data_IF_314123669238
#
_entry.id   IF_314123669238
#
_cell.length_a   1.000
_cell.length_b   1.000
_cell.length_c   1.000
_cell.angle_alpha   90.00
_cell.angle_beta   90.00
_cell.angle_gamma   90.00
#
_symmetry.space_group_name_H-M   'P 1'
#
loop_
_entity.id
_entity.type
_entity.pdbx_description
1 polymer ?
#
# COMPACT_ATOMS: atom_id res chain seq x y z
N UNK A 1 10.36 -41.09 7.90
CA UNK A 1 9.75 -40.15 8.25
C UNK A 1 10.53 -39.04 7.81
N UNK A 2 9.13 -38.04 7.48
CA UNK A 2 9.78 -36.35 6.94
C UNK A 2 9.75 -36.04 8.30
N UNK A 3 10.91 -35.37 8.71
CA UNK A 3 10.96 -34.20 9.83
C UNK A 3 10.09 -33.14 8.90
N UNK A 4 8.91 -32.92 10.05
CA UNK A 4 8.34 -31.58 9.48
C UNK A 4 9.12 -30.58 10.66
N UNK A 5 9.69 -29.78 8.98
CA UNK A 5 10.36 -28.56 9.64
C UNK A 5 9.04 -27.33 10.05
N UNK A 6 9.15 -27.17 11.53
CA UNK A 6 8.48 -26.19 11.92
C UNK A 6 8.49 -24.48 11.30
N UNK A 7 8.09 -24.56 10.58
CA UNK A 7 8.19 -22.97 9.86
C UNK A 7 7.90 -22.29 11.07
N UNK A 8 8.96 -21.56 11.59
CA UNK A 8 8.76 -20.43 12.34
C UNK A 8 8.12 -19.15 11.85
N UNK A 9 6.72 -18.96 12.42
CA UNK A 9 6.22 -17.70 12.07
C UNK A 9 6.60 -16.81 12.71
N UNK A 10 6.90 -15.64 12.68
CA UNK A 10 6.83 -14.17 13.53
C UNK A 10 5.76 -13.58 12.23
N UNK A 11 5.23 -12.12 13.43
CA UNK A 11 4.26 -11.85 13.14
C UNK A 11 3.26 -12.06 11.89
N UNK A 12 2.86 -13.56 12.19
CA UNK A 12 2.15 -14.03 11.06
C UNK A 12 2.58 -14.43 9.89
N UNK A 13 4.01 -14.47 9.45
CA UNK A 13 5.06 -14.19 8.20
C UNK A 13 5.72 -15.79 8.51
N UNK A 14 5.75 -16.57 7.47
CA UNK A 14 6.93 -17.85 7.34
C UNK A 14 7.90 -17.44 7.18
N UNK A 15 9.10 -16.96 8.09
CA UNK A 15 10.48 -15.90 8.32
C UNK A 15 11.59 -16.97 7.26
N UNK A 16 11.52 -18.05 6.98
CA UNK A 16 11.94 -19.23 6.44
C UNK A 16 11.64 -18.92 4.51
N UNK A 17 10.56 -19.00 4.39
CA UNK A 17 10.03 -18.64 2.89
C UNK A 17 10.58 -17.49 2.65
N UNK A 18 10.36 -16.11 3.51
CA UNK A 18 10.76 -14.77 3.16
C UNK A 18 12.42 -14.73 2.80
N UNK A 19 13.27 -15.45 3.67
CA UNK A 19 14.43 -15.34 3.09
C UNK A 19 14.56 -16.36 2.25
N UNK A 20 13.95 -17.43 1.71
CA UNK A 20 14.35 -18.24 0.36
C UNK A 20 13.97 -17.67 -0.71
N UNK A 21 13.05 -16.45 -0.59
CA UNK A 21 11.81 -15.72 -1.61
C UNK A 21 13.39 -15.14 -2.11
N UNK A 22 14.10 -14.03 -0.63
CA UNK A 22 14.72 -12.71 -0.93
C UNK A 22 16.11 -13.50 -1.90
N UNK A 23 16.67 -15.08 -1.33
CA UNK A 23 17.71 -15.81 -1.81
C UNK A 23 17.58 -16.23 -3.63
N UNK A 24 16.04 -16.19 -3.76
CA UNK A 24 15.94 -17.38 -5.34
C UNK A 24 15.85 -15.56 -6.02
N UNK A 25 15.43 -14.83 -5.36
CA UNK A 25 15.58 -13.28 -6.61
C UNK A 25 17.20 -12.74 -6.50
N UNK A 26 18.24 -13.25 -4.95
CA UNK A 26 19.32 -12.47 -5.46
C UNK A 26 20.21 -13.65 -6.70
N UNK A 27 19.52 -14.81 -6.34
CA UNK A 27 20.04 -15.70 -7.80
C UNK A 27 19.72 -15.57 -8.97
N UNK A 28 18.15 -14.96 -9.59
CA UNK A 28 17.68 -14.80 -10.68
C UNK A 28 17.13 -13.71 -10.50
N UNK A 29 17.84 -12.14 -10.46
CA UNK A 29 17.78 -10.69 -10.33
C UNK A 29 16.08 -10.74 -10.91
N UNK A 30 15.67 -11.36 -12.73
CA UNK A 30 14.43 -10.93 -13.54
C UNK A 30 12.96 -11.77 -12.19
N UNK A 31 13.82 -12.46 -11.19
CA UNK A 31 12.25 -13.03 -10.68
C UNK A 31 11.39 -12.02 -9.91
N UNK A 32 12.25 -10.43 -9.47
CA UNK A 32 11.70 -9.38 -8.82
C UNK A 32 10.97 -8.78 -9.29
N UNK A 33 10.91 -8.71 -10.69
CA UNK A 33 9.74 -8.04 -11.66
C UNK A 33 8.29 -8.14 -11.51
N UNK A 34 7.58 -7.07 -11.19
CA UNK A 34 6.24 -7.23 -11.44
C UNK A 34 5.75 -6.08 -11.89
N UNK A 35 4.34 -6.46 -12.27
CA UNK A 35 3.12 -5.83 -12.54
C UNK A 35 2.12 -6.01 -12.14
N UNK A 36 1.73 -4.99 -11.60
CA UNK A 36 0.36 -5.04 -10.93
C UNK A 36 -0.89 -4.35 -11.92
N UNK A 37 -2.35 -5.02 -12.08
CA UNK A 37 -3.23 -4.18 -13.15
C UNK A 37 -4.53 -4.21 -12.55
N UNK A 38 -5.42 -2.86 -12.46
CA UNK A 38 -6.29 -3.62 -12.19
C UNK A 38 -7.38 -3.12 -13.47
N UNK A 39 -8.47 -2.76 -13.49
CA UNK A 39 -9.82 -2.33 -14.77
C UNK A 39 -10.72 -1.87 -13.77
N UNK A 40 -11.20 -0.56 -14.38
CA UNK A 40 -12.15 0.44 -13.58
C UNK A 40 -13.27 0.00 -14.43
N UNK A 41 -14.21 0.70 -14.41
CA UNK A 41 -15.54 1.25 -15.05
C UNK A 41 -16.27 2.40 -14.06
N UNK A 42 -16.33 3.36 -15.08
CA UNK A 42 -18.05 4.70 -14.54
C UNK A 42 -19.16 3.36 -14.30
N UNK A 43 -19.95 4.36 -13.37
CA UNK A 43 -21.04 3.85 -12.99
C UNK A 43 -22.13 4.75 -13.45
N UNK A 44 -21.99 6.01 -12.43
CA UNK A 44 -22.98 7.21 -12.36
C UNK A 44 -22.27 7.81 -11.74
N UNK A 45 -22.52 9.23 -12.17
CA UNK A 45 -21.86 10.37 -11.37
C UNK A 45 -20.42 10.49 -10.38
N UNK A 46 -20.31 10.09 -9.47
CA UNK A 46 -19.19 10.28 -8.71
C UNK A 46 -18.52 8.80 -8.72
N UNK A 47 -19.96 7.76 -9.07
CA UNK A 47 -19.60 6.36 -8.39
C UNK A 47 -18.82 5.66 -9.87
N UNK A 48 -17.51 4.96 -9.61
CA UNK A 48 -16.84 4.00 -9.99
C UNK A 48 -16.42 2.85 -8.96
N UNK A 49 -16.16 1.50 -10.09
CA UNK A 49 -15.88 0.45 -9.84
C UNK A 49 -14.43 0.17 -10.40
N UNK A 50 -13.86 -0.78 -8.82
CA UNK A 50 -12.37 -1.29 -9.88
C UNK A 50 -12.34 -2.49 -9.70
N UNK A 51 -11.95 -3.78 -10.27
CA UNK A 51 -11.99 -4.89 -10.28
C UNK A 51 -10.01 -5.43 -10.23
N UNK A 52 -9.43 -6.06 -9.23
CA UNK A 52 -8.57 -6.28 -9.17
C UNK A 52 -8.51 -7.88 -9.61
N UNK A 53 -7.57 -8.83 -10.20
CA UNK A 53 -7.85 -10.05 -10.72
C UNK A 53 -6.51 -10.84 -10.77
N UNK A 54 -5.71 -10.09 -11.32
CA UNK A 54 -4.49 -10.41 -11.63
C UNK A 54 -2.65 -9.88 -11.79
N UNK A 55 -1.81 -10.26 -11.53
CA UNK A 55 -0.40 -9.60 -11.69
C UNK A 55 0.42 -10.64 -12.36
N UNK A 56 1.15 -10.09 -13.04
CA UNK A 56 2.64 -10.98 -13.25
C UNK A 56 4.17 -10.35 -12.01
N UNK A 57 4.57 -11.71 -11.86
CA UNK A 57 5.55 -11.71 -10.47
C UNK A 57 5.86 -12.87 -11.23
N UNK A 58 7.41 -13.13 -10.79
CA UNK A 58 8.28 -14.50 -10.59
C UNK A 58 8.09 -14.88 -11.97
N UNK A 59 8.23 -14.05 -12.90
CA UNK A 59 8.51 -14.35 -14.56
C UNK A 59 6.84 -15.15 -14.81
N UNK A 60 5.67 -14.95 -14.31
CA UNK A 60 4.88 -15.79 -14.83
C UNK A 60 3.09 -14.94 -14.50
N UNK A 61 2.42 -15.06 -14.58
CA UNK A 61 0.91 -14.61 -14.30
C UNK A 61 0.49 -15.44 -13.25
N UNK A 62 -0.04 -15.05 -12.49
CA UNK A 62 -0.91 -15.06 -11.05
C UNK A 62 -2.01 -14.53 -11.30
N UNK A 63 -3.12 -15.53 -10.75
CA UNK A 63 -5.00 -15.08 -10.89
C UNK A 63 -5.13 -15.05 -9.72
N UNK A 64 -6.31 -14.69 -9.08
CA UNK A 64 -6.67 -14.81 -7.94
C UNK A 64 -8.06 -14.76 -7.76
N UNK A 65 -9.16 -14.72 -6.73
CA UNK A 65 -10.92 -14.12 -7.03
C UNK A 65 -10.45 -12.50 -6.65
N UNK A 66 -11.41 -12.37 -7.40
CA UNK A 66 -11.59 -10.91 -7.98
C UNK A 66 -11.67 -10.07 -6.69
N UNK A 67 -11.14 -8.73 -6.39
CA UNK A 67 -11.32 -7.85 -5.24
C UNK A 67 -12.00 -6.65 -6.12
N UNK A 68 -13.32 -6.24 -5.50
CA UNK A 68 -14.24 -5.61 -6.17
C UNK A 68 -14.14 -4.54 -5.33
N UNK A 69 -13.82 -2.79 -5.78
CA UNK A 69 -13.79 -1.42 -4.53
C UNK A 69 -14.34 -1.01 -5.45
N UNK A 70 -15.77 0.06 -4.77
CA UNK A 70 -16.43 1.15 -5.08
C UNK A 70 -15.73 2.54 -4.33
N UNK A 71 -15.50 3.05 -5.83
CA UNK A 71 -15.38 4.59 -5.04
C UNK A 71 -16.22 5.35 -5.40
N UNK A 72 -16.44 6.94 -4.51
CA UNK A 72 -17.27 7.88 -4.78
C UNK A 72 -17.14 9.13 -3.64
N UNK A 73 -17.75 10.04 -3.82
CA UNK A 73 -17.41 11.19 -3.14
C UNK A 73 -18.40 11.07 -2.18
N UNK A 74 -18.34 12.04 -1.05
CA UNK A 74 -19.57 12.41 -0.09
C UNK A 74 -20.11 13.34 -0.38
N UNK A 75 -21.17 13.63 0.16
CA UNK A 75 -22.40 14.15 -0.58
C UNK A 75 -22.39 15.56 -0.44
N UNK A 76 -21.07 16.37 0.17
CA UNK A 76 -20.99 17.64 -0.06
C UNK A 76 -19.90 18.27 -1.59
N UNK A 77 -19.52 17.17 -1.91
CA UNK A 77 -18.76 16.81 -2.94
C UNK A 77 -19.32 16.02 -4.27
N UNK A 78 -20.92 16.19 -3.95
CA UNK A 78 -21.72 15.49 -5.11
C UNK A 78 -21.80 14.03 -5.15
N UNK A 79 -21.23 13.53 -4.54
CA UNK A 79 -20.72 11.72 -4.50
C UNK A 79 -22.47 11.15 -3.41
N UNK A 80 -22.51 9.75 -3.67
CA UNK A 80 -23.74 9.33 -2.43
C UNK A 80 -23.28 9.12 -1.17
N UNK A 81 -21.99 9.00 -0.69
CA UNK A 81 -21.36 8.54 0.08
C UNK A 81 -21.48 7.11 0.86
N UNK A 82 -21.71 6.34 -0.46
CA UNK A 82 -21.73 5.04 -0.12
C UNK A 82 -20.82 4.29 -0.35
N UNK A 83 -19.38 4.99 -0.60
CA UNK A 83 -18.13 4.07 -0.63
C UNK A 83 -17.27 5.08 -0.64
N UNK A 84 -15.84 5.12 -0.10
CA UNK A 84 -14.34 5.66 -0.34
C UNK A 84 -14.49 6.98 -0.99
N UNK A 85 -14.35 7.99 -0.67
CA UNK A 85 -13.77 8.91 -1.90
C UNK A 85 -12.16 8.23 -2.08
N UNK A 86 -11.73 8.45 -3.80
CA UNK A 86 -10.17 8.27 -4.13
C UNK A 86 -9.29 8.88 -3.21
N UNK A 87 -9.75 9.98 -2.66
CA UNK A 87 -8.91 10.47 -1.91
C UNK A 87 -8.34 10.11 -0.36
N UNK A 88 -9.35 9.11 -0.12
CA UNK A 88 -9.12 8.22 1.21
C UNK A 88 -8.63 6.94 1.04
N UNK A 89 -8.91 6.40 -0.74
CA UNK A 89 -8.38 5.50 -1.06
C UNK A 89 -6.50 5.48 -1.14
N UNK A 90 -6.29 6.79 -1.63
CA UNK A 90 -4.74 6.94 -1.60
C UNK A 90 -4.19 7.12 0.20
N UNK A 91 -4.68 7.59 0.72
CA UNK A 91 -4.35 7.58 2.46
C UNK A 91 -4.14 5.62 2.83
N UNK A 92 -5.46 5.07 2.77
CA UNK A 92 -5.32 3.95 3.04
C UNK A 92 -4.40 2.93 2.55
N UNK A 93 -4.02 3.07 1.37
CA UNK A 93 -2.79 2.11 0.18
C UNK A 93 -1.63 3.05 1.29
N UNK A 94 -1.63 4.33 1.19
CA UNK A 94 -0.09 4.95 1.63
C UNK A 94 0.17 4.26 3.55
N UNK A 95 -0.61 4.28 4.27
CA UNK A 95 -0.37 3.47 5.36
C UNK A 95 -0.57 2.22 5.48
N UNK A 96 -1.37 1.62 4.54
CA UNK A 96 -1.50 -0.07 4.56
C UNK A 96 0.41 -0.52 3.94
N UNK A 97 0.90 0.10 3.16
CA UNK A 97 1.72 -0.14 2.76
C UNK A 97 3.06 0.22 3.39
N UNK A 98 2.85 1.19 3.80
CA UNK A 98 4.10 1.35 5.25
C UNK A 98 3.73 0.65 6.47
N UNK A 99 2.63 0.14 6.72
CA UNK A 99 2.65 -0.94 8.30
C UNK A 99 2.81 -1.92 7.84
N UNK A 100 2.35 -2.83 6.26
CA UNK A 100 3.05 -4.16 6.11
C UNK A 100 4.69 -3.40 6.15
N UNK A 101 5.26 -3.19 5.77
CA UNK A 101 6.89 -2.37 5.08
C UNK A 101 7.41 -2.75 7.02
N UNK A 102 6.84 -2.08 8.21
CA UNK A 102 7.18 -2.17 9.11
C UNK A 102 7.47 -3.58 9.65
N UNK A 103 6.05 -3.93 9.74
CA UNK A 103 5.73 -5.85 10.15
C UNK A 103 6.65 -6.69 9.16
N UNK A 104 7.11 -6.72 7.88
CA UNK A 104 7.98 -7.52 7.05
C UNK A 104 9.40 -7.51 7.72
N UNK A 105 9.74 -6.02 7.93
CA UNK A 105 11.18 -6.27 8.45
C UNK A 105 10.87 -6.30 10.08
N UNK A 106 10.06 -6.21 10.99
CA UNK A 106 10.40 -6.69 12.33
C UNK A 106 10.39 -8.04 12.18
N UNK A 107 9.56 -8.76 11.41
CA UNK A 107 9.78 -10.16 11.25
C UNK A 107 10.80 -10.81 11.01
N UNK A 108 11.47 -10.23 9.95
CA UNK A 108 13.09 -10.71 9.18
C UNK A 108 13.87 -10.16 10.14
N UNK A 109 13.08 -9.65 11.44
CA UNK A 109 14.80 -9.10 12.54
C UNK A 109 14.28 -9.77 13.86
N UNK A 110 13.38 -10.66 13.54
CA UNK A 110 12.55 -11.96 14.41
C UNK A 110 12.06 -11.01 15.97
N UNK A 111 11.38 -9.39 15.58
CA UNK A 111 11.31 -9.25 16.87
C UNK A 111 9.44 -9.47 16.67
N UNK A 112 9.32 -10.04 17.64
CA UNK A 112 7.53 -10.27 17.75
C UNK A 112 6.40 -8.54 18.01
N UNK A 113 6.13 -8.52 17.36
CA UNK A 113 4.70 -7.46 17.42
C UNK A 113 3.80 -7.85 18.40
N UNK A 114 3.26 -7.06 19.23
CA UNK A 114 1.51 -7.01 19.57
C UNK A 114 0.87 -6.75 19.50
N UNK A 115 1.15 -4.98 18.71
CA UNK A 115 0.46 -4.49 17.93
C UNK A 115 0.82 -3.45 17.50
N UNK A 116 0.30 -3.17 15.86
CA UNK A 116 0.51 -1.83 15.47
C UNK A 116 -0.69 -1.04 15.32
N UNK A 117 -0.78 0.28 15.33
CA UNK A 117 -1.61 1.51 14.96
C UNK A 117 -1.41 2.33 14.39
N UNK A 118 -2.07 3.29 13.42
CA UNK A 118 -1.75 4.08 12.48
C UNK A 118 -3.04 5.15 12.72
N UNK A 119 -2.65 6.16 12.35
CA UNK A 119 -3.57 7.53 12.20
C UNK A 119 -3.17 8.02 11.00
N UNK A 120 -3.59 8.61 10.07
CA UNK A 120 -3.34 9.43 8.71
C UNK A 120 -4.49 10.25 8.28
N UNK A 121 -3.82 11.57 8.38
CA UNK A 121 -4.51 12.54 7.67
C UNK A 121 -3.40 13.47 6.52
N UNK A 122 -4.79 13.99 5.63
CA UNK A 122 -3.79 14.59 4.80
C UNK A 122 -4.81 16.28 4.35
N UNK A 123 -4.01 17.27 4.18
CA UNK A 123 -5.03 17.98 3.51
C UNK A 123 -5.00 18.54 1.78
N UNK A 124 -6.32 18.84 1.50
CA UNK A 124 -6.39 19.06 -0.01
C UNK A 124 -7.31 20.33 -0.25
N UNK A 125 -7.09 21.18 -0.47
CA UNK A 125 -7.66 22.45 -1.36
C UNK A 125 -8.35 22.19 -2.37
N UNK A 126 -10.10 22.47 -2.43
CA UNK A 126 -10.74 22.43 -3.36
C UNK A 126 -10.42 23.73 -4.55
N UNK A 127 -9.84 24.59 -3.95
CA UNK A 127 -9.83 25.26 -5.26
C UNK A 127 -8.90 25.37 -6.84
N UNK A 128 -7.82 24.30 -6.29
CA UNK A 128 -6.89 23.63 -7.53
C UNK A 128 -7.88 22.53 -8.18
N UNK A 129 -8.76 21.54 -7.49
CA UNK A 129 -9.27 20.60 -8.00
C UNK A 129 -10.09 21.47 -8.51
N UNK A 130 -10.89 22.26 -8.38
CA UNK A 130 -11.83 23.10 -8.53
C UNK A 130 -11.56 23.94 -10.16
N UNK A 131 -10.58 23.92 -10.56
CA UNK A 131 -9.81 24.56 -11.31
C UNK A 131 -9.99 26.32 -11.34
N UNK A 132 -10.47 27.04 -9.37
CA UNK A 132 -10.74 28.21 -9.21
C UNK A 132 -9.11 29.31 -8.87
N UNK A 133 -7.55 28.34 -8.52
CA UNK A 133 -6.81 28.92 -8.38
C UNK A 133 -5.58 27.70 -9.33
N UNK A 134 -4.97 28.57 -9.90
CA UNK A 134 -3.47 27.64 -11.09
C UNK A 134 -2.45 27.80 -9.99
N UNK A 135 -2.12 28.38 -9.10
CA UNK A 135 -1.27 28.48 -8.20
C UNK A 135 -1.65 27.05 -7.15
N UNK A 136 -2.94 26.97 -6.99
CA UNK A 136 -2.67 25.54 -5.80
C UNK A 136 -2.55 23.89 -6.21
N UNK A 137 -1.67 22.86 -5.44
CA UNK A 137 -2.16 21.82 -5.98
C UNK A 137 -3.57 21.41 -5.89
N UNK A 138 -3.29 20.60 -6.88
CA UNK A 138 -5.20 19.71 -6.98
C UNK A 138 -4.85 18.44 -5.51
N UNK A 139 -3.98 17.87 -5.82
CA UNK A 139 -3.77 16.76 -4.35
C UNK A 139 -3.21 17.05 -3.19
N UNK A 140 -3.26 16.62 -2.50
CA UNK A 140 -2.59 16.88 -1.06
C UNK A 140 -1.52 17.63 -0.88
N UNK A 141 -1.32 18.69 -0.22
CA UNK A 141 -0.92 19.05 0.41
C UNK A 141 0.63 19.05 1.36
N UNK A 142 -0.01 17.75 2.16
CA UNK A 142 0.80 17.29 2.99
C UNK A 142 0.34 15.90 3.74
N UNK A 143 0.92 14.80 3.97
CA UNK A 143 0.36 13.92 4.39
C UNK A 143 0.81 13.41 5.83
N UNK A 144 0.44 13.29 6.89
CA UNK A 144 0.73 13.03 8.33
C UNK A 144 -0.03 11.74 8.42
N UNK A 145 0.80 11.12 9.23
CA UNK A 145 1.25 9.41 9.60
C UNK A 145 1.21 9.10 11.09
N UNK A 146 0.65 8.75 12.17
CA UNK A 146 1.31 8.63 13.20
C UNK A 146 1.46 6.73 13.41
N UNK A 147 2.39 6.33 14.47
CA UNK A 147 2.22 5.41 14.35
C UNK A 147 2.33 5.19 15.83
N UNK A 148 1.37 3.83 16.12
CA UNK A 148 1.82 3.33 17.49
C UNK A 148 1.91 1.69 17.72
N UNK A 149 3.14 1.41 17.59
CA UNK A 149 3.80 0.02 18.40
C UNK A 149 4.27 -0.25 19.27
N UNK A 150 3.47 -1.38 19.61
CA UNK A 150 3.76 -2.35 20.93
C UNK A 150 4.82 -3.65 20.62
N UNK A 151 5.84 -4.28 21.31
CA UNK A 151 7.00 -5.06 21.08
C UNK A 151 7.49 -5.27 22.48
N UNK A 152 8.06 -6.29 22.65
CA UNK A 152 9.09 -6.51 23.73
C UNK A 152 10.42 -6.42 23.66
N UNK A 153 10.77 -5.12 23.30
CA UNK A 153 11.80 -4.50 22.89
C UNK A 153 12.26 -2.99 23.85
N UNK A 154 13.61 -2.38 23.33
CA UNK A 154 13.91 -1.64 23.65
C UNK A 154 13.60 0.13 22.91
N UNK A 155 12.99 1.18 23.30
CA UNK A 155 12.31 1.94 22.52
C UNK A 155 13.23 2.68 21.46
N UNK A 156 14.54 2.63 21.10
CA UNK A 156 15.23 2.32 19.94
C UNK A 156 15.38 1.65 18.76
N UNK A 157 14.76 0.24 18.76
CA UNK A 157 14.37 -0.25 18.25
C UNK A 157 12.90 -0.72 17.61
N UNK A 158 12.46 -0.05 18.54
CA UNK A 158 11.00 0.43 17.84
C UNK A 158 11.18 1.52 17.22
N UNK A 159 11.74 2.92 17.25
CA UNK A 159 11.75 3.83 16.43
C UNK A 159 13.39 3.59 14.99
N UNK A 160 14.00 2.34 15.02
CA UNK A 160 13.98 1.58 13.94
C UNK A 160 13.18 1.32 13.12
N UNK A 161 12.45 0.32 13.52
CA UNK A 161 11.27 -0.30 13.15
C UNK A 161 10.70 0.94 12.49
N UNK A 162 10.16 1.53 13.00
CA UNK A 162 9.13 2.83 12.80
C UNK A 162 9.86 3.10 11.15
N UNK A 163 11.40 3.69 10.97
CA UNK A 163 11.82 4.10 10.16
C UNK A 163 11.81 3.37 9.35
N UNK A 164 11.91 1.73 9.41
CA UNK A 164 12.09 0.83 7.74
C UNK A 164 10.46 1.02 7.10
N UNK A 165 9.44 1.48 7.71
CA UNK A 165 8.19 1.29 7.04
C UNK A 165 8.20 2.61 5.61
N UNK A 166 8.40 3.92 6.04
CA UNK A 166 8.62 4.85 4.40
C UNK A 166 9.90 4.70 4.20
N UNK A 167 11.07 3.76 4.28
CA UNK A 167 12.37 3.66 3.79
C UNK A 167 11.81 2.30 2.43
N UNK A 168 11.23 1.90 3.34
CA UNK A 168 10.86 0.14 2.29
C UNK A 168 9.64 0.21 1.55
N UNK A 169 8.79 0.70 1.84
CA UNK A 169 7.06 0.90 0.90
C UNK A 169 7.37 1.78 -0.22
N UNK A 170 6.93 0.58 -1.01
CA UNK A 170 7.16 1.01 -2.29
C UNK A 170 5.83 2.07 -3.07
N UNK A 171 4.51 2.13 -1.67
CA UNK A 171 3.44 3.20 -1.89
C UNK A 171 4.48 4.82 -1.41
N UNK A 172 4.54 4.66 -0.26
CA UNK A 172 5.40 6.21 0.09
C UNK A 172 6.23 6.51 -0.86
N UNK A 173 7.30 5.64 -1.51
CA UNK A 173 8.17 6.19 -2.44
C UNK A 173 7.37 6.75 -3.34
N UNK A 174 6.11 6.45 -4.35
CA UNK A 174 5.50 6.53 -5.27
C UNK A 174 4.55 7.97 -4.94
N UNK A 175 4.05 8.09 -3.67
CA UNK A 175 3.74 9.48 -3.08
C UNK A 175 4.99 10.44 -2.92
N UNK A 176 6.15 10.06 -2.64
CA UNK A 176 7.10 11.14 -2.45
C UNK A 176 7.98 11.78 -3.28
N UNK A 177 8.21 10.91 -4.34
CA UNK A 177 9.00 11.02 -5.33
C UNK A 177 8.85 11.21 -6.68
N UNK A 178 7.11 11.01 -6.60
CA UNK A 178 6.38 11.12 -7.51
C UNK A 178 6.44 10.24 -9.29
N UNK A 179 5.94 9.04 -9.22
CA UNK A 179 5.61 8.71 -10.57
C UNK A 179 5.54 8.93 -11.75
N UNK A 180 5.92 8.87 -13.06
CA UNK A 180 5.55 9.30 -14.29
C UNK A 180 3.85 8.22 -14.28
N UNK A 181 2.88 9.27 -14.44
CA UNK A 181 1.90 8.69 -15.38
C UNK A 181 1.28 9.42 -16.66
N UNK A 182 1.11 7.78 -17.27
CA UNK A 182 0.54 8.57 -18.37
C UNK A 182 -0.64 7.97 -18.94
N UNK A 183 -1.76 8.91 -19.39
CA UNK A 183 -2.82 8.85 -19.88
C UNK A 183 -3.37 8.90 -21.15
N UNK A 184 -3.86 7.81 -21.92
CA UNK A 184 -4.20 7.96 -23.40
C UNK A 184 -6.02 7.54 -23.91
N UNK A 185 -5.89 8.09 -24.98
CA UNK A 185 -7.32 7.34 -25.18
C UNK A 185 -6.98 5.87 -26.06
N UNK A 186 -7.85 4.91 -25.29
CA UNK A 186 -7.74 3.75 -26.53
C UNK A 186 -9.00 4.06 -27.38
N UNK A 187 -8.23 3.81 -28.70
CA UNK A 187 -9.26 3.84 -29.73
C UNK A 187 -10.07 2.76 -30.40
#
# INVERSE_FOLDING_TARGET
MQEVAISTKVNGLEVERLFETIGAIKKVPGLADFKFRLENRWINAGLNRSTIKNFYGTQQEHEHEPFVLDANEPEILLGEGTSPSPVEYLLHALVSCVTSAIVYHAAAKGIQLQEVESKVEGDIDLHGFLGLDENIRKGYKNIRMKFRIKADVPDEQLEELLRLGPTFSPVFDSVTRGVPVEVSLEK
#
